data_IF_595896793310
#
_entry.id   IF_595896793310
#
_cell.length_a   1.000
_cell.length_b   1.000
_cell.length_c   1.000
_cell.angle_alpha   90.00
_cell.angle_beta   90.00
_cell.angle_gamma   90.00
#
_symmetry.space_group_name_H-M   'P 1'
#
loop_
_entity.id
_entity.type
_entity.pdbx_description
1 polymer ?
#
# COMPACT_ATOMS: atom_id res chain seq x y z
N UNK A 1 -18.05 -24.39 5.70
CA UNK A 1 -16.12 -24.05 4.93
C UNK A 1 -15.59 -23.03 5.37
N UNK A 2 -14.58 -23.04 5.88
CA UNK A 2 -14.17 -21.47 6.27
C UNK A 2 -13.26 -20.84 4.98
N UNK A 3 -13.11 -19.69 5.65
CA UNK A 3 -12.30 -18.77 4.38
C UNK A 3 -11.07 -19.10 4.10
N UNK A 4 -10.75 -19.84 2.68
CA UNK A 4 -8.95 -19.90 2.92
C UNK A 4 -8.39 -18.71 2.17
N UNK A 5 -6.94 -19.29 2.69
CA UNK A 5 -5.74 -18.05 2.21
C UNK A 5 -6.25 -17.61 0.61
N UNK A 6 -6.05 -16.68 0.32
CA UNK A 6 -6.03 -16.20 -1.72
C UNK A 6 -7.83 -15.70 -1.84
N UNK A 7 -8.71 -16.29 -0.47
CA UNK A 7 -9.93 -15.62 -1.11
C UNK A 7 -9.99 -14.05 -1.03
N UNK A 8 -10.80 -13.57 -1.78
CA UNK A 8 -10.81 -12.04 -1.89
C UNK A 8 -12.50 -11.60 -0.85
N UNK A 9 -12.15 -10.70 -0.34
CA UNK A 9 -13.05 -10.01 0.49
C UNK A 9 -12.90 -8.47 0.93
N UNK A 10 -14.10 -7.92 1.18
CA UNK A 10 -14.34 -6.92 1.66
C UNK A 10 -15.35 -6.55 2.79
N UNK A 11 -15.30 -5.70 3.25
CA UNK A 11 -16.39 -5.17 4.71
C UNK A 11 -17.27 -3.89 4.16
N UNK A 12 -18.68 -4.10 5.02
CA UNK A 12 -19.76 -3.22 4.51
C UNK A 12 -19.97 -2.50 6.41
N UNK A 13 -20.06 -1.37 6.43
CA UNK A 13 -20.67 -1.21 7.78
C UNK A 13 -21.46 -0.34 7.59
N UNK A 14 -22.52 -0.35 8.44
CA UNK A 14 -23.70 -0.34 8.73
C UNK A 14 -23.81 0.69 10.23
N UNK A 15 -24.53 1.40 10.39
CA UNK A 15 -24.50 2.42 11.69
C UNK A 15 -25.30 3.83 10.84
N UNK A 16 -24.91 4.76 11.91
CA UNK A 16 -25.90 5.88 11.47
C UNK A 16 -25.38 6.77 10.94
N UNK A 17 -26.21 7.61 10.09
CA UNK A 17 -25.28 8.74 8.97
C UNK A 17 -25.95 10.07 9.29
N UNK A 18 -25.11 11.08 10.15
CA UNK A 18 -24.97 12.40 10.51
C UNK A 18 -24.15 12.56 10.04
N UNK A 19 -23.39 12.94 9.17
CA UNK A 19 -22.39 14.26 8.85
C UNK A 19 -22.03 15.11 9.73
N UNK A 20 -22.85 15.73 10.10
CA UNK A 20 -22.95 17.03 11.02
C UNK A 20 -22.44 16.57 12.72
N UNK A 21 -22.42 15.06 12.81
CA UNK A 21 -21.93 14.59 14.11
C UNK A 21 -20.21 13.86 13.93
N UNK A 22 -20.22 13.82 12.66
CA UNK A 22 -18.95 13.08 12.46
C UNK A 22 -19.39 11.38 12.15
N UNK A 23 -20.64 11.14 12.15
CA UNK A 23 -20.81 9.81 11.55
C UNK A 23 -20.98 9.56 9.99
N UNK A 24 -20.45 8.77 9.62
CA UNK A 24 -20.95 8.15 8.15
C UNK A 24 -20.64 6.89 7.50
N UNK A 25 -21.39 5.76 8.52
CA UNK A 25 -21.69 4.69 8.34
C UNK A 25 -22.51 4.56 6.91
N UNK A 26 -22.04 4.23 5.86
CA UNK A 26 -22.68 3.60 4.91
C UNK A 26 -22.50 2.25 4.05
N UNK A 27 -23.22 1.51 4.20
CA UNK A 27 -23.38 0.31 3.92
C UNK A 27 -23.35 0.21 2.37
N UNK A 28 -23.51 0.73 1.48
CA UNK A 28 -23.10 0.97 -0.50
C UNK A 28 -21.90 1.24 -0.43
N UNK A 29 -20.94 1.74 0.28
CA UNK A 29 -19.55 1.48 0.44
C UNK A 29 -19.06 0.44 0.86
N UNK A 30 -18.39 -0.17 0.07
CA UNK A 30 -17.44 -1.56 0.09
C UNK A 30 -16.12 -1.14 0.92
N UNK A 31 -15.52 -1.44 1.68
CA UNK A 31 -14.35 -1.04 2.58
C UNK A 31 -13.57 -2.27 2.59
N UNK A 32 -12.28 -1.76 2.52
CA UNK A 32 -11.15 -2.69 2.45
C UNK A 32 -10.87 -2.56 4.22
N UNK A 33 -10.58 -4.00 4.52
CA UNK A 33 -10.03 -4.81 5.96
C UNK A 33 -8.53 -3.42 5.94
N UNK A 34 -8.80 -2.92 7.71
CA UNK A 34 -7.30 -1.79 7.50
C UNK A 34 -6.61 -2.47 7.93
N UNK A 35 -6.70 -4.33 8.37
CA UNK A 35 -5.61 -4.74 8.69
C UNK A 35 -4.95 -5.74 7.42
N UNK A 36 -5.38 -5.85 6.50
CA UNK A 36 -5.74 -6.43 4.92
C UNK A 36 -3.77 -6.08 4.62
N UNK A 37 -2.79 -7.19 4.06
CA UNK A 37 -1.59 -7.56 4.18
C UNK A 37 -1.35 -7.03 2.98
N UNK A 38 -2.01 -7.39 1.95
CA UNK A 38 -2.31 -7.68 0.48
C UNK A 38 -4.02 -6.91 -0.33
N UNK A 39 -3.83 -6.69 -1.62
CA UNK A 39 -4.86 -6.18 -2.10
C UNK A 39 -4.74 -6.00 -3.43
N UNK A 40 -5.70 -7.03 -4.18
CA UNK A 40 -5.76 -7.32 -5.47
C UNK A 40 -5.77 -6.14 -6.67
N UNK A 41 -5.73 -5.10 -6.59
CA UNK A 41 -5.62 -4.16 -7.46
C UNK A 41 -5.30 -2.93 -6.38
N UNK A 42 -4.80 -1.62 -7.61
CA UNK A 42 -4.64 -0.73 -7.27
C UNK A 42 -5.91 0.38 -7.00
N UNK A 43 -5.86 1.33 -6.42
CA UNK A 43 -7.08 2.58 -6.01
C UNK A 43 -6.83 2.88 -7.55
N UNK A 44 -8.52 3.36 -8.10
CA UNK A 44 -8.62 3.88 -9.34
C UNK A 44 -9.70 5.33 -8.46
N UNK A 45 -9.57 6.17 -8.62
CA UNK A 45 -10.87 7.24 -8.15
C UNK A 45 -11.90 7.41 -9.37
N UNK A 46 -13.22 7.41 -8.71
CA UNK A 46 -14.13 7.24 -9.22
C UNK A 46 -15.19 8.45 -8.69
N UNK A 47 -16.20 9.47 -9.15
CA UNK A 47 -16.41 10.24 -8.35
C UNK A 47 -17.57 9.30 -7.26
N UNK A 48 -18.12 8.38 -7.68
CA UNK A 48 -19.49 7.42 -6.60
C UNK A 48 -18.55 6.78 -5.30
N UNK A 49 -17.05 7.48 -5.36
CA UNK A 49 -16.40 7.13 -3.99
C UNK A 49 -16.55 8.23 -3.21
N UNK A 50 -16.74 9.45 -4.06
CA UNK A 50 -17.04 11.03 -3.05
C UNK A 50 -18.39 11.08 -2.59
N UNK A 51 -19.64 10.34 -3.27
CA UNK A 51 -20.88 10.50 -3.18
C UNK A 51 -21.68 10.47 -1.90
N UNK A 52 -22.70 10.54 -1.49
CA UNK A 52 -22.88 10.74 -0.18
C UNK A 52 -23.88 9.47 0.42
N UNK A 53 -24.52 8.81 1.17
CA UNK A 53 -25.24 7.70 1.65
C UNK A 53 -26.71 7.91 0.91
N UNK A 54 -26.94 6.79 0.16
CA UNK A 54 -27.99 7.10 -0.77
C UNK A 54 -28.09 7.65 -2.28
N UNK A 55 -26.46 8.49 -2.85
CA UNK A 55 -26.68 9.33 -3.76
C UNK A 55 -26.01 8.54 -4.29
N UNK A 56 -25.06 6.77 -4.57
CA UNK A 56 -23.93 6.56 -5.10
C UNK A 56 -24.69 4.85 -5.14
N UNK A 57 -24.41 3.97 -6.04
CA UNK A 57 -24.98 2.91 -6.23
C UNK A 57 -23.54 1.83 -5.51
N UNK A 58 -23.73 0.67 -5.37
CA UNK A 58 -22.76 -0.19 -4.71
C UNK A 58 -21.51 0.13 -5.34
N UNK A 59 -20.22 0.39 -4.66
CA UNK A 59 -19.15 0.85 -4.78
C UNK A 59 -17.92 -0.55 -5.10
N UNK A 60 -18.48 -1.75 -4.67
CA UNK A 60 -17.73 -2.89 -4.74
C UNK A 60 -16.87 -3.07 -5.94
N UNK A 61 -17.71 -2.86 -7.23
CA UNK A 61 -16.59 -3.06 -8.81
C UNK A 61 -15.65 -2.17 -8.46
N UNK A 62 -15.43 -0.95 -7.74
CA UNK A 62 -14.71 0.10 -8.12
C UNK A 62 -13.45 -0.09 -7.32
N UNK A 63 -14.10 -0.67 -5.67
CA UNK A 63 -12.78 -1.09 -4.43
C UNK A 63 -11.99 -1.87 -4.72
N UNK A 64 -10.41 -2.20 -4.69
CA UNK A 64 -9.43 -3.01 -4.11
C UNK A 64 -10.05 -4.47 -3.34
N UNK A 65 -10.47 -5.43 -3.44
CA UNK A 65 -10.81 -6.53 -2.27
C UNK A 65 -9.64 -6.96 -1.78
N UNK A 66 -9.39 -7.11 -0.62
CA UNK A 66 -8.69 -7.27 0.90
C UNK A 66 -8.30 -8.88 0.42
N UNK A 67 -7.08 -9.83 0.43
CA UNK A 67 -6.90 -10.46 0.24
C UNK A 67 -6.66 -11.76 1.34
N UNK A 68 -7.22 -12.77 1.53
CA UNK A 68 -7.39 -13.36 3.00
C UNK A 68 -5.64 -13.99 2.75
N UNK A 69 -5.14 -14.23 3.76
CA UNK A 69 -4.01 -14.43 4.59
C UNK A 69 -3.33 -14.32 5.66
N UNK A 70 -2.65 -15.44 6.22
CA UNK A 70 -2.03 -15.72 7.83
C UNK A 70 -1.28 -13.84 7.36
N UNK A 71 -1.79 -13.27 9.05
CA UNK A 71 -0.69 -12.33 9.36
C UNK A 71 0.91 -12.52 9.55
N UNK A 72 1.66 -12.43 8.97
CA UNK A 72 3.12 -12.19 9.37
C UNK A 72 3.01 -12.52 10.99
N UNK A 73 3.96 -12.76 11.24
CA UNK A 73 4.35 -12.73 12.61
C UNK A 73 4.72 -11.61 13.20
N UNK A 74 5.06 -11.00 14.28
CA UNK A 74 5.47 -9.70 14.56
C UNK A 74 7.03 -9.44 14.63
N UNK A 75 7.34 -8.76 13.33
CA UNK A 75 9.33 -8.88 13.66
C UNK A 75 9.49 -7.77 14.94
N UNK A 76 10.44 -8.42 15.69
CA UNK A 76 11.04 -7.65 16.68
C UNK A 76 11.81 -6.65 16.48
N UNK A 77 11.32 -5.55 17.19
CA UNK A 77 12.46 -4.19 17.02
C UNK A 77 13.22 -4.50 16.90
N UNK A 78 14.67 -4.28 15.85
CA UNK A 78 15.83 -4.32 15.25
C UNK A 78 16.51 -3.29 15.93
N UNK A 79 17.67 -2.95 16.77
CA UNK A 79 17.88 -1.54 16.80
C UNK A 79 18.19 -1.17 15.23
N UNK A 80 18.52 0.13 15.04
CA UNK A 80 18.59 0.61 14.01
C UNK A 80 20.26 -0.08 13.41
N UNK A 81 20.28 -0.37 12.21
CA UNK A 81 21.06 -1.12 11.26
C UNK A 81 22.17 0.36 10.75
N UNK A 82 21.71 1.71 10.85
CA UNK A 82 22.75 2.45 10.78
C UNK A 82 23.14 3.51 12.14
N UNK A 83 24.40 4.41 12.23
CA UNK A 83 24.52 5.24 12.94
C UNK A 83 23.81 6.50 13.08
N UNK A 84 23.39 7.34 14.20
CA UNK A 84 22.92 8.59 14.00
C UNK A 84 23.87 9.63 13.57
N UNK A 85 23.48 10.53 12.81
CA UNK A 85 24.12 11.98 11.68
C UNK A 85 24.75 11.15 10.68
N UNK A 86 24.53 10.08 10.45
CA UNK A 86 24.57 9.60 8.96
C UNK A 86 23.42 10.13 8.13
N UNK A 87 23.83 9.90 6.49
CA UNK A 87 23.55 10.64 5.36
C UNK A 87 21.39 9.62 5.51
N UNK A 88 20.36 10.44 5.27
CA UNK A 88 19.62 9.81 5.40
C UNK A 88 18.70 10.24 3.60
N UNK A 89 18.98 9.39 2.94
CA UNK A 89 18.40 9.57 0.99
C UNK A 89 16.87 9.01 1.46
N UNK A 90 16.42 10.50 0.81
CA UNK A 90 14.67 10.26 0.45
C UNK A 90 14.70 9.99 -1.15
N UNK A 91 14.41 8.23 -1.11
CA UNK A 91 14.11 8.00 -2.74
C UNK A 91 12.76 7.87 -3.10
N UNK A 92 11.69 8.54 -4.22
CA UNK A 92 10.83 7.91 -5.13
C UNK A 92 11.22 7.11 -5.81
N UNK A 93 10.52 5.63 -4.93
CA UNK A 93 10.69 3.89 -5.51
C UNK A 93 10.52 4.12 -6.93
N UNK A 94 9.64 4.50 -7.50
CA UNK A 94 9.45 4.32 -8.63
C UNK A 94 10.38 5.15 -9.51
N UNK A 95 10.62 6.63 -9.37
CA UNK A 95 11.40 7.35 -10.44
C UNK A 95 13.06 7.42 -10.05
N UNK A 96 13.10 6.65 -9.45
CA UNK A 96 14.70 6.61 -9.36
C UNK A 96 15.34 5.87 -9.74
N UNK A 97 14.33 4.85 -10.27
CA UNK A 97 14.98 3.52 -11.32
C UNK A 97 14.48 3.40 -13.06
N UNK A 98 13.59 5.01 -13.02
CA UNK A 98 12.73 4.51 -14.01
C UNK A 98 13.86 4.36 -15.32
N UNK A 99 14.50 4.81 -15.26
CA UNK A 99 15.72 5.38 -16.65
C UNK A 99 16.78 5.17 -16.42
N UNK A 100 17.11 4.07 -15.36
CA UNK A 100 18.78 3.82 -15.08
C UNK A 100 18.80 2.64 -15.65
N UNK A 101 19.94 2.67 -16.89
CA UNK A 101 20.43 2.13 -18.10
C UNK A 101 21.05 0.32 -17.61
N UNK A 102 21.57 0.66 -16.14
CA UNK A 102 22.01 -1.05 -16.16
C UNK A 102 20.86 -1.74 -15.23
N UNK A 103 19.30 -1.58 -14.58
CA UNK A 103 18.70 -1.82 -14.91
C UNK A 103 17.32 -2.51 -15.85
N UNK A 104 17.43 -3.89 -15.47
CA UNK A 104 16.40 -4.41 -16.64
C UNK A 104 14.60 -4.28 -16.79
N UNK A 105 14.59 -3.44 -18.26
CA UNK A 105 13.25 -2.44 -18.39
C UNK A 105 11.53 -2.97 -17.52
N UNK A 106 11.75 -4.82 -17.32
CA UNK A 106 10.53 -4.91 -16.27
C UNK A 106 10.49 -4.61 -15.00
N UNK A 107 12.08 -4.57 -14.65
CA UNK A 107 12.31 -4.29 -13.13
C UNK A 107 12.37 -2.82 -13.09
N UNK A 108 12.22 -1.92 -13.63
CA UNK A 108 12.60 -0.58 -13.02
C UNK A 108 11.26 -0.26 -12.41
N UNK A 109 11.49 0.82 -11.86
CA UNK A 109 10.48 1.61 -11.00
C UNK A 109 10.11 0.98 -10.02
N UNK A 110 10.11 -0.43 -9.81
CA UNK A 110 9.97 -1.69 -8.39
C UNK A 110 10.55 -1.57 -7.66
N UNK A 111 10.23 -1.68 -5.80
CA UNK A 111 11.11 -2.01 -4.56
C UNK A 111 12.32 -2.97 -5.24
N UNK A 112 12.01 -3.83 -5.81
CA UNK A 112 13.15 -4.73 -6.16
C UNK A 112 14.17 -4.08 -6.75
N UNK A 113 13.94 -3.46 -7.72
CA UNK A 113 15.13 -2.45 -8.32
C UNK A 113 16.08 -1.46 -7.71
N UNK A 114 15.43 -1.80 -6.38
CA UNK A 114 16.45 -0.27 -5.31
C UNK A 114 17.57 -1.23 -4.75
N UNK A 115 16.91 -2.90 -4.74
CA UNK A 115 18.02 -3.85 -4.48
C UNK A 115 18.62 -4.55 -5.67
N UNK A 116 18.70 -4.30 -6.81
CA UNK A 116 20.20 -4.26 -7.39
C UNK A 116 21.25 -3.77 -7.39
N UNK A 117 22.26 -4.23 -7.95
CA UNK A 117 23.62 -4.14 -7.13
C UNK A 117 24.28 -2.63 -7.38
N UNK A 118 23.73 -2.51 -8.84
CA UNK A 118 24.07 -0.73 -9.48
C UNK A 118 23.42 0.11 -8.66
N UNK A 119 22.92 0.14 -7.95
CA UNK A 119 21.70 1.29 -7.40
C UNK A 119 22.57 0.69 -5.73
N UNK A 120 22.40 -0.40 -5.25
CA UNK A 120 23.49 -0.81 -4.00
C UNK A 120 25.06 -0.04 -4.32
N UNK A 121 25.66 0.20 -5.14
CA UNK A 121 26.92 0.90 -5.34
C UNK A 121 26.72 2.06 -5.25
N UNK A 122 25.59 2.28 -6.25
CA UNK A 122 25.27 3.69 -6.40
C UNK A 122 25.07 4.53 -4.59
N UNK A 123 24.57 3.94 -4.06
CA UNK A 123 24.29 4.24 -2.66
C UNK A 123 25.44 4.73 -1.60
N UNK A 124 26.16 3.23 -1.73
CA UNK A 124 27.06 3.42 -0.56
C UNK A 124 28.60 3.92 -1.43
N UNK A 125 28.43 4.17 -2.65
CA UNK A 125 29.46 5.63 -2.79
C UNK A 125 28.92 6.79 -2.92
N UNK A 126 27.60 7.52 -2.07
CA UNK A 126 27.18 8.40 -1.57
C UNK A 126 27.64 8.57 -0.68
N UNK A 127 27.71 7.35 0.07
CA UNK A 127 27.85 6.91 1.64
C UNK A 127 26.23 7.21 2.32
N UNK A 128 25.38 6.62 1.55
CA UNK A 128 24.46 6.80 2.35
C UNK A 128 23.79 5.91 3.62
N UNK A 129 23.40 5.56 4.58
CA UNK A 129 23.73 5.01 5.95
C UNK A 129 21.73 4.68 5.96
N UNK A 130 21.18 5.27 5.38
CA UNK A 130 19.63 5.10 5.48
C UNK A 130 18.48 5.96 4.53
N UNK A 131 17.75 4.97 3.78
CA UNK A 131 16.97 5.22 2.63
C UNK A 131 15.52 5.46 2.99
N UNK A 132 15.01 6.47 3.20
CA UNK A 132 13.79 6.70 3.00
C UNK A 132 12.96 6.83 1.59
#
# INVERSE_FOLDING_TARGET
>A
AGLAAGTRYGLRADGDYAPEQGLWFDPDKLLVDPYAVEIDRPYVYDGRLAARRGEATDTAPLLPKAIAATLPQPVPALPPLFQPGGLIYEVPVRAFTMLHPAIPKPQRGTLSALAHPAIVEHLKKLGVGAVE
#
